data_IF_896860482748
#
_entry.id   IF_896860482748
#
_cell.length_a   1.000
_cell.length_b   1.000
_cell.length_c   1.000
_cell.angle_alpha   90.00
_cell.angle_beta   90.00
_cell.angle_gamma   90.00
#
_symmetry.space_group_name_H-M   'P 1'
#
loop_
_entity.id
_entity.type
_entity.pdbx_description
1 polymer ?
#
# COMPACT_ATOMS: atom_id res chain seq x y z
N UNK A 1 -67.74 28.49 -56.51
CA UNK A 1 -66.13 28.78 -56.79
C UNK A 1 -65.41 27.57 -55.62
N UNK A 2 -64.89 26.86 -56.25
CA UNK A 2 -63.60 25.81 -55.66
C UNK A 2 -62.76 26.42 -54.99
N UNK A 3 -62.39 26.03 -53.71
CA UNK A 3 -61.03 25.51 -53.53
C UNK A 3 -60.91 25.00 -52.09
N UNK A 4 -60.41 23.64 -52.63
CA UNK A 4 -59.70 22.51 -51.42
C UNK A 4 -58.47 22.93 -51.28
N UNK A 5 -57.66 23.04 -49.90
CA UNK A 5 -56.69 23.30 -49.44
C UNK A 5 -56.41 22.26 -48.57
N UNK A 6 -55.33 21.26 -49.38
CA UNK A 6 -54.62 19.66 -48.39
C UNK A 6 -53.53 20.82 -48.24
N UNK A 7 -53.03 20.73 -46.87
CA UNK A 7 -52.23 20.56 -46.15
C UNK A 7 -51.04 18.77 -45.53
N UNK A 8 -50.21 19.09 -46.63
CA UNK A 8 -49.43 17.67 -46.46
C UNK A 8 -48.36 18.31 -45.60
N UNK A 9 -47.51 17.78 -44.43
CA UNK A 9 -46.24 17.34 -44.29
C UNK A 9 -46.17 16.59 -42.59
N UNK A 10 -45.63 15.69 -43.25
CA UNK A 10 -43.86 15.42 -43.04
C UNK A 10 -44.13 14.66 -41.36
N UNK A 11 -44.69 13.77 -41.06
CA UNK A 11 -43.92 12.87 -39.70
C UNK A 11 -42.68 12.82 -39.51
N UNK A 12 -41.99 13.40 -39.21
CA UNK A 12 -40.56 13.19 -38.64
C UNK A 12 -40.34 12.15 -37.67
N UNK A 13 -40.02 10.71 -38.21
CA UNK A 13 -39.13 9.78 -37.40
C UNK A 13 -37.94 10.04 -36.45
N UNK A 14 -37.92 10.47 -35.45
CA UNK A 14 -36.39 10.24 -34.57
C UNK A 14 -36.49 9.28 -34.03
N UNK A 15 -35.07 8.23 -35.14
CA UNK A 15 -34.46 6.72 -34.37
C UNK A 15 -33.74 8.00 -33.31
N UNK A 16 -33.79 8.07 -32.47
CA UNK A 16 -32.76 7.95 -31.19
C UNK A 16 -31.76 7.01 -31.18
N UNK A 17 -30.43 6.70 -31.90
CA UNK A 17 -29.67 5.98 -31.44
C UNK A 17 -28.68 6.31 -29.81
N UNK A 18 -29.55 5.80 -28.61
CA UNK A 18 -28.76 6.79 -27.45
C UNK A 18 -27.59 5.02 -26.95
N UNK A 19 -26.52 5.26 -27.80
CA UNK A 19 -25.25 4.07 -27.88
C UNK A 19 -24.22 4.62 -28.24
N UNK A 20 -23.65 5.63 -27.41
CA UNK A 20 -21.81 6.00 -27.57
C UNK A 20 -21.51 6.55 -26.09
N UNK A 21 -22.19 7.05 -25.23
CA UNK A 21 -22.09 7.81 -23.76
C UNK A 21 -21.38 6.71 -22.96
N UNK A 22 -21.47 5.72 -22.82
CA UNK A 22 -20.86 4.80 -21.40
C UNK A 22 -20.09 4.20 -21.36
N UNK A 23 -18.91 3.92 -22.61
CA UNK A 23 -17.75 3.68 -22.85
C UNK A 23 -16.98 4.82 -22.47
N UNK A 24 -16.78 5.86 -23.25
CA UNK A 24 -15.90 7.08 -23.15
C UNK A 24 -15.63 7.41 -21.81
N UNK A 25 -17.01 7.27 -20.56
CA UNK A 25 -16.81 7.73 -19.29
C UNK A 25 -16.27 6.57 -18.54
N UNK A 26 -16.52 5.51 -19.36
CA UNK A 26 -15.60 4.09 -18.32
C UNK A 26 -14.02 3.83 -18.52
N UNK A 27 -14.19 4.44 -19.72
CA UNK A 27 -12.31 4.41 -20.35
C UNK A 27 -11.53 5.69 -19.60
N UNK A 28 -12.51 6.54 -19.61
CA UNK A 28 -12.09 7.82 -18.53
C UNK A 28 -11.25 7.40 -17.11
N UNK A 29 -12.77 7.10 -16.92
CA UNK A 29 -12.41 6.39 -15.39
C UNK A 29 -11.72 5.57 -14.75
N UNK A 30 -11.37 4.67 -15.84
CA UNK A 30 -10.17 4.33 -15.79
C UNK A 30 -9.14 4.13 -16.02
N UNK A 31 -8.52 4.99 -16.62
CA UNK A 31 -7.03 5.85 -16.73
C UNK A 31 -7.04 6.92 -15.85
N UNK A 32 -7.79 7.40 -15.04
CA UNK A 32 -7.61 8.01 -13.87
C UNK A 32 -7.57 7.28 -12.59
N UNK A 33 -8.02 5.33 -12.45
CA UNK A 33 -7.90 4.79 -11.77
C UNK A 33 -6.45 4.38 -11.68
N UNK A 34 -6.25 4.34 -12.74
CA UNK A 34 -5.00 3.65 -12.95
C UNK A 34 -3.41 4.95 -12.42
N UNK A 35 -3.70 5.85 -12.88
CA UNK A 35 -2.88 7.06 -12.52
C UNK A 35 -3.28 7.22 -10.70
N UNK A 36 -4.42 7.21 -10.12
CA UNK A 36 -4.19 6.37 -8.87
C UNK A 36 -3.23 5.91 -8.41
N UNK A 37 -3.30 4.32 -8.80
CA UNK A 37 -2.55 3.61 -8.16
C UNK A 37 -1.05 3.73 -8.25
N UNK A 38 -0.40 4.67 -9.77
CA UNK A 38 0.61 4.74 -10.26
C UNK A 38 1.33 6.17 -9.35
N UNK A 39 0.35 7.14 -8.22
CA UNK A 39 0.72 7.97 -6.60
C UNK A 39 0.33 7.03 -6.08
N UNK A 40 0.07 5.73 -6.05
CA UNK A 40 0.20 4.75 -4.90
C UNK A 40 -1.33 5.22 -3.84
N UNK A 41 -2.18 5.70 -4.41
CA UNK A 41 -3.54 5.51 -4.04
C UNK A 41 -4.27 4.26 -4.49
N UNK A 42 -5.41 3.99 -4.44
CA UNK A 42 -6.14 2.88 -4.62
C UNK A 42 -6.98 2.32 -6.11
N UNK A 43 -6.81 3.44 -6.71
CA UNK A 43 -7.99 3.34 -8.09
C UNK A 43 -8.73 3.04 -7.70
N UNK A 44 -9.51 1.91 -8.27
CA UNK A 44 -11.22 1.67 -8.22
C UNK A 44 -11.70 1.19 -6.98
N UNK A 45 -10.28 0.69 -5.86
CA UNK A 45 -10.72 -0.01 -4.85
C UNK A 45 -11.24 0.65 -2.97
N UNK A 46 -11.77 0.26 -2.50
CA UNK A 46 -13.00 0.93 -2.16
C UNK A 46 -12.42 0.29 -0.66
N UNK A 47 -12.81 1.82 0.62
CA UNK A 47 -12.44 0.54 1.70
C UNK A 47 -13.97 0.81 2.48
N UNK A 48 -13.82 -0.90 2.67
CA UNK A 48 -14.93 -1.46 4.26
C UNK A 48 -15.01 -0.23 4.59
N UNK A 49 -16.51 0.62 4.77
CA UNK A 49 -16.89 1.43 5.67
C UNK A 49 -16.93 1.23 6.71
N UNK A 50 -17.27 0.02 7.51
CA UNK A 50 -17.22 -0.32 8.69
C UNK A 50 -16.63 -1.89 9.00
N UNK A 51 -15.11 -1.44 9.11
CA UNK A 51 -13.95 -2.86 9.62
C UNK A 51 -14.46 -3.24 10.66
N UNK A 52 -14.40 -4.59 11.23
CA UNK A 52 -14.66 -5.10 12.63
C UNK A 52 -13.07 -6.09 12.91
N UNK A 53 -12.35 -6.33 11.65
CA UNK A 53 -11.35 -7.20 12.43
C UNK A 53 -10.14 -6.53 12.65
N UNK A 54 -10.23 -5.53 13.90
CA UNK A 54 -9.17 -5.23 14.78
C UNK A 54 -8.46 -5.92 15.06
N UNK A 55 -7.00 -5.18 15.01
CA UNK A 55 -5.39 -5.96 15.56
C UNK A 55 -4.76 -4.64 16.48
N UNK A 56 -4.54 -4.65 17.66
CA UNK A 56 -3.61 -4.13 17.77
C UNK A 56 -1.80 -4.08 17.84
N UNK A 57 -1.59 -3.08 17.13
CA UNK A 57 -0.14 -3.33 16.45
C UNK A 57 0.71 -2.53 17.00
N UNK A 58 1.48 -2.69 17.98
CA UNK A 58 3.27 -2.48 18.42
C UNK A 58 3.93 -2.40 17.68
N UNK A 59 4.56 -0.98 17.55
CA UNK A 59 6.04 -1.26 17.45
C UNK A 59 6.99 -0.91 18.53
N UNK A 60 8.35 -1.59 18.49
CA UNK A 60 9.26 -1.34 19.57
C UNK A 60 10.59 -0.63 18.74
N UNK A 61 11.47 0.03 18.97
CA UNK A 61 12.42 0.29 18.83
C UNK A 61 13.60 0.13 20.09
N UNK A 62 14.85 -0.97 19.87
CA UNK A 62 15.79 -0.92 20.71
C UNK A 62 17.25 -0.77 20.57
N UNK A 63 17.73 0.12 21.22
CA UNK A 63 19.21 0.52 21.33
C UNK A 63 19.50 1.70 20.10
N UNK A 64 17.92 2.12 19.76
CA UNK A 64 18.39 3.48 18.86
C UNK A 64 19.23 4.11 18.76
N UNK A 65 20.13 4.38 17.89
CA UNK A 65 21.41 5.47 17.79
C UNK A 65 20.86 6.57 17.95
N UNK A 66 19.60 7.21 17.57
CA UNK A 66 19.00 8.21 17.83
C UNK A 66 17.30 8.37 17.43
N UNK A 67 16.77 10.13 17.75
CA UNK A 67 15.59 9.69 17.56
C UNK A 67 14.62 9.68 15.98
N UNK A 68 13.79 9.22 16.01
CA UNK A 68 13.36 8.57 14.13
C UNK A 68 11.85 9.89 14.92
N UNK A 69 11.43 10.92 14.18
CA UNK A 69 10.89 12.06 13.60
C UNK A 69 9.48 11.42 13.05
N UNK A 70 10.39 11.09 11.86
CA UNK A 70 9.56 10.34 11.01
C UNK A 70 9.06 9.07 11.19
N UNK A 71 8.14 8.39 11.66
CA UNK A 71 7.37 6.97 11.31
C UNK A 71 6.10 7.07 10.38
N UNK A 72 6.44 6.09 9.44
CA UNK A 72 5.01 5.84 8.92
C UNK A 72 4.58 4.68 8.65
N UNK A 73 3.71 4.62 9.22
CA UNK A 73 3.33 2.92 9.32
C UNK A 73 2.26 2.48 8.35
N UNK A 74 2.18 0.96 7.97
CA UNK A 74 1.64 0.79 6.26
C UNK A 74 0.75 -0.76 7.00
N UNK A 75 -0.62 -0.96 6.36
CA UNK A 75 -1.37 -2.22 6.21
C UNK A 75 -1.16 -2.39 4.51
N UNK A 76 -0.65 -3.10 4.09
CA UNK A 76 -0.73 -3.66 3.07
C UNK A 76 -2.03 -4.95 2.89
N UNK A 77 -2.78 -4.82 1.59
CA UNK A 77 -4.20 -5.88 1.27
C UNK A 77 -3.46 -6.24 -0.03
N UNK A 78 -3.58 -7.53 -0.45
CA UNK A 78 -3.51 -8.11 -2.15
C UNK A 78 -5.07 -8.74 -2.31
N UNK A 79 -5.32 -8.32 -3.36
CA UNK A 79 -6.47 -9.23 -4.09
C UNK A 79 -6.00 -10.73 -4.27
N UNK A 80 -6.69 -11.60 -4.00
CA UNK A 80 -6.34 -13.36 -4.48
C UNK A 80 -6.66 -13.86 -5.23
N UNK A 81 -7.74 -13.05 -6.15
CA UNK A 81 -8.50 -13.48 -7.70
C UNK A 81 -8.38 -12.94 -8.66
N UNK A 82 -7.17 -12.09 -8.87
CA UNK A 82 -6.91 -10.66 -9.97
C UNK A 82 -7.05 -11.34 -11.53
N UNK A 83 -6.93 -12.76 -11.33
CA UNK A 83 -7.28 -13.42 -12.63
C UNK A 83 -8.86 -13.27 -13.09
N UNK A 84 -9.24 -13.64 -12.26
CA UNK A 84 -10.85 -13.48 -12.03
C UNK A 84 -11.68 -12.16 -12.22
N UNK A 85 -11.06 -11.52 -11.34
CA UNK A 85 -11.91 -10.23 -11.21
C UNK A 85 -11.09 -8.97 -11.65
N UNK A 86 -10.10 -9.02 -12.19
CA UNK A 86 -9.04 -7.52 -12.04
C UNK A 86 -9.06 -7.28 -13.48
N UNK A 87 -8.49 -6.26 -13.68
CA UNK A 87 -7.77 -5.53 -14.91
C UNK A 87 -6.94 -6.79 -15.78
N UNK A 88 -7.13 -7.34 -17.27
CA UNK A 88 -6.89 -7.90 -17.74
C UNK A 88 -5.82 -7.05 -19.07
N UNK A 89 -4.37 -6.98 -19.14
CA UNK A 89 -3.55 -6.73 -19.34
C UNK A 89 -3.91 -6.88 -21.22
N UNK A 90 -4.30 -6.14 -21.70
CA UNK A 90 -4.14 -6.16 -23.12
C UNK A 90 -3.37 -7.48 -23.97
N UNK A 91 -2.32 -7.00 -23.69
CA UNK A 91 -1.01 -6.98 -24.57
C UNK A 91 0.23 -8.62 -24.08
N UNK A 92 -0.39 -8.38 -22.47
CA UNK A 92 0.18 -9.81 -22.42
C UNK A 92 -1.23 -10.63 -21.85
N UNK A 93 -2.09 -10.60 -21.88
CA UNK A 93 -3.61 -11.74 -21.69
C UNK A 93 -3.91 -11.26 -20.21
N UNK A 94 -2.51 -11.16 -19.36
CA UNK A 94 -2.73 -11.09 -18.15
C UNK A 94 -3.53 -10.42 -16.62
N UNK A 95 -4.06 -11.06 -15.91
CA UNK A 95 -4.45 -9.83 -15.06
C UNK A 95 -2.95 -9.23 -14.24
N UNK A 96 -3.40 -8.02 -13.64
CA UNK A 96 -2.05 -7.20 -12.69
C UNK A 96 -2.51 -7.24 -11.38
N UNK A 97 -1.64 -7.70 -10.81
CA UNK A 97 -1.89 -7.33 -9.31
C UNK A 97 -2.02 -6.20 -8.70
N UNK A 98 -2.89 -6.80 -7.78
CA UNK A 98 -4.05 -5.47 -7.37
C UNK A 98 -3.61 -5.37 -5.96
N UNK A 99 -3.04 -4.51 -5.87
CA UNK A 99 -2.61 -3.92 -4.19
C UNK A 99 -2.64 -2.74 -3.67
N UNK A 100 -3.21 -3.11 -2.42
CA UNK A 100 -3.31 -1.43 -1.59
C UNK A 100 -2.74 -1.38 -0.27
N UNK A 101 -2.07 -0.24 -0.07
CA UNK A 101 -1.35 0.06 1.00
C UNK A 101 -2.37 1.77 1.84
N UNK A 102 -2.60 1.01 2.62
CA UNK A 102 -3.15 1.95 4.06
C UNK A 102 -2.63 2.30 4.74
N UNK A 103 -2.42 3.68 4.88
CA UNK A 103 -1.75 4.39 6.28
C UNK A 103 -2.00 3.77 7.63
N UNK A 104 -1.40 3.49 8.54
CA UNK A 104 -1.39 3.23 9.49
C UNK A 104 -1.06 4.55 10.52
N UNK A 105 -2.42 4.65 11.21
CA UNK A 105 -1.53 5.93 12.30
C UNK A 105 -1.21 5.11 13.65
N UNK A 106 0.52 5.01 13.31
CA UNK A 106 0.88 4.85 14.56
C UNK A 106 1.93 6.21 15.90
N UNK A 107 0.92 5.88 16.85
CA UNK A 107 0.90 6.75 18.27
C UNK A 107 2.31 6.49 18.73
N UNK A 108 2.99 7.47 19.20
CA UNK A 108 3.76 7.34 19.88
C UNK A 108 3.69 7.11 21.27
N UNK A 109 3.55 6.08 22.17
CA UNK A 109 3.34 6.44 23.87
C UNK A 109 4.31 6.06 24.76
N UNK A 110 5.33 5.92 24.39
CA UNK A 110 6.65 5.87 25.23
C UNK A 110 7.94 6.26 23.81
N UNK A 111 9.08 6.74 24.55
CA UNK A 111 10.04 6.76 24.25
C UNK A 111 10.36 6.11 23.04
N UNK A 112 10.22 4.61 23.15
CA UNK A 112 10.63 4.10 21.80
C UNK A 112 9.42 2.98 21.35
N UNK A 113 8.15 3.18 22.22
CA UNK A 113 7.20 2.26 21.81
C UNK A 113 5.97 3.15 20.81
N UNK A 114 5.27 2.61 20.00
CA UNK A 114 4.05 3.23 18.89
C UNK A 114 3.43 2.02 18.55
N UNK A 115 2.69 2.65 18.92
CA UNK A 115 1.23 1.88 19.08
C UNK A 115 -0.17 2.32 17.66
N UNK A 116 -0.74 1.40 17.09
CA UNK A 116 -1.71 1.55 15.60
C UNK A 116 -2.87 0.55 16.09
N UNK A 117 -3.55 0.82 15.23
CA UNK A 117 -4.60 -0.08 15.12
C UNK A 117 -4.52 -0.63 13.46
N UNK A 118 -4.92 -1.69 13.19
CA UNK A 118 -5.20 -2.83 11.79
C UNK A 118 -6.31 -2.95 12.00
N UNK A 119 -6.97 -3.03 10.85
CA UNK A 119 -8.37 -3.69 10.59
C UNK A 119 -8.05 -4.85 9.18
N UNK A 120 -8.05 -6.03 9.58
CA UNK A 120 -7.95 -7.01 8.52
C UNK A 120 -9.03 -7.32 7.06
N UNK A 121 -9.70 -6.89 7.77
CA UNK A 121 -10.81 -6.29 6.73
C UNK A 121 -11.53 -4.42 6.36
N UNK A 122 -10.32 -4.46 6.20
CA UNK A 122 -10.09 -2.88 5.78
C UNK A 122 -10.54 -2.49 4.49
N UNK A 123 -10.32 -3.41 3.32
CA UNK A 123 -10.37 -3.07 2.27
C UNK A 123 -12.04 -4.14 2.01
N UNK A 124 -13.04 -3.04 1.23
CA UNK A 124 -14.12 -3.31 1.04
C UNK A 124 -13.95 -5.07 -0.39
N UNK A 125 -14.39 -6.01 -0.54
CA UNK A 125 -14.87 -6.62 -1.48
C UNK A 125 -15.90 -6.23 -2.64
N UNK A 126 -15.50 -5.94 -4.05
CA UNK A 126 -16.57 -5.16 -4.52
C UNK A 126 -15.71 -5.88 -6.03
N UNK A 127 -17.01 -5.92 -7.46
CA UNK A 127 -16.87 -5.91 -8.79
C UNK A 127 -15.95 -4.77 -8.95
N UNK A 128 -14.79 -4.24 -9.40
CA UNK A 128 -14.21 -2.94 -9.87
C UNK A 128 -14.30 -2.96 -11.18
N UNK A 129 -14.03 -4.12 -11.64
CA UNK A 129 -13.60 -3.99 -12.89
C UNK A 129 -14.66 -4.66 -13.85
N UNK A 130 -16.04 -4.90 -13.35
CA UNK A 130 -17.47 -5.84 -14.18
C UNK A 130 -16.73 -7.07 -14.72
N UNK A 131 -15.95 -7.75 -14.16
CA UNK A 131 -15.57 -9.28 -14.23
C UNK A 131 -16.17 -10.32 -12.99
N UNK A 132 -16.59 -9.65 -12.16
CA UNK A 132 -17.12 -10.53 -10.40
C UNK A 132 -16.18 -10.03 -9.67
N UNK A 133 -16.44 -10.50 -8.40
CA UNK A 133 -16.20 -9.48 -6.90
C UNK A 133 -14.63 -9.67 -6.83
N UNK A 134 -13.77 -8.82 -6.66
CA UNK A 134 -12.37 -8.95 -6.30
C UNK A 134 -12.42 -8.94 -4.42
N UNK A 135 -11.58 -10.64 -3.98
CA UNK A 135 -11.34 -10.94 -2.56
C UNK A 135 -10.05 -10.60 -2.38
N UNK A 136 -10.42 -9.40 -0.93
CA UNK A 136 -9.47 -8.90 -0.87
C UNK A 136 -9.22 -9.73 0.92
N UNK A 137 -7.56 -9.71 0.68
CA UNK A 137 -7.29 -10.69 2.20
C UNK A 137 -5.97 -9.32 2.46
N UNK A 138 -5.94 -9.17 4.01
CA UNK A 138 -4.73 -8.53 4.37
C UNK A 138 -3.76 -9.15 3.65
N UNK A 139 -2.25 -8.68 4.08
CA UNK A 139 -0.90 -9.43 3.67
C UNK A 139 0.08 -8.64 4.26
N UNK A 140 -0.04 -8.08 5.36
CA UNK A 140 0.57 -7.99 6.36
C UNK A 140 1.03 -6.51 6.86
N UNK A 141 1.67 -6.01 7.79
CA UNK A 141 2.22 -4.66 8.13
C UNK A 141 3.43 -3.81 8.26
N UNK A 142 3.83 -2.75 7.94
CA UNK A 142 4.87 -2.72 7.69
C UNK A 142 5.46 -1.28 8.77
N UNK A 143 6.64 -0.55 9.07
CA UNK A 143 6.88 1.00 9.36
C UNK A 143 8.41 1.00 8.63
N UNK A 144 8.36 2.26 8.02
CA UNK A 144 9.20 3.10 7.67
C UNK A 144 9.89 4.26 8.45
N UNK A 145 10.75 3.74 8.78
CA UNK A 145 11.62 4.96 9.91
C UNK A 145 12.38 5.73 9.45
N UNK A 146 12.68 7.06 9.53
CA UNK A 146 13.61 8.13 9.21
C UNK A 146 14.00 8.99 10.37
N UNK A 147 14.58 9.45 10.49
CA UNK A 147 15.62 10.24 11.59
C UNK A 147 15.22 11.69 11.28
N UNK A 148 14.92 12.41 10.24
CA UNK A 148 13.93 13.32 10.26
C UNK A 148 13.10 13.43 9.28
N UNK A 149 13.01 12.55 8.51
CA UNK A 149 12.29 12.64 7.20
C UNK A 149 12.66 12.99 5.83
N UNK A 150 14.09 13.22 5.98
CA UNK A 150 14.75 13.95 4.71
C UNK A 150 14.96 12.81 3.84
N UNK A 151 15.23 13.67 2.61
CA UNK A 151 14.78 12.17 1.20
C UNK A 151 16.41 11.78 1.11
N UNK A 152 17.49 11.75 1.61
CA UNK A 152 18.78 11.54 1.82
C UNK A 152 18.87 10.69 3.00
N UNK A 153 18.04 10.59 3.70
CA UNK A 153 18.38 9.76 4.94
C UNK A 153 17.75 8.83 4.65
N UNK A 154 18.68 6.91 5.38
CA UNK A 154 18.10 5.92 5.46
C UNK A 154 16.91 5.75 5.67
N UNK A 155 15.99 4.67 4.85
CA UNK A 155 14.68 4.00 5.46
C UNK A 155 14.73 2.96 6.00
N UNK A 156 14.81 2.71 7.06
CA UNK A 156 13.98 1.62 7.88
C UNK A 156 13.47 1.37 8.16
N UNK A 157 12.87 -0.13 7.17
CA UNK A 157 11.95 -0.64 6.58
C UNK A 157 11.61 -2.06 7.62
N UNK A 158 10.76 -2.25 8.30
CA UNK A 158 9.66 -3.48 8.67
C UNK A 158 8.65 -3.83 8.19
N UNK A 159 8.63 -5.13 8.29
CA UNK A 159 7.21 -5.88 7.21
C UNK A 159 7.56 -6.83 8.08
N UNK A 160 5.85 -7.32 8.67
CA UNK A 160 5.76 -8.39 9.07
C UNK A 160 4.04 -9.38 8.54
N UNK A 161 4.26 -10.39 8.14
CA UNK A 161 3.32 -11.17 7.22
C UNK A 161 2.07 -11.63 7.95
N UNK A 162 1.13 -11.49 7.03
CA UNK A 162 -0.28 -11.46 7.76
C UNK A 162 -0.45 -12.48 8.64
N UNK A 163 0.49 -14.20 8.31
CA UNK A 163 0.44 -15.71 8.74
C UNK A 163 0.86 -14.96 10.43
N UNK A 164 2.46 -14.74 10.66
CA UNK A 164 3.14 -14.76 11.37
C UNK A 164 2.20 -13.28 12.43
N UNK A 165 1.47 -12.27 11.93
CA UNK A 165 1.20 -11.12 12.75
C UNK A 165 -0.14 -11.52 12.96
N UNK A 166 -0.98 -12.96 12.59
CA UNK A 166 -2.73 -13.48 13.30
C UNK A 166 -2.01 -14.33 14.22
N UNK A 167 -0.64 -15.19 14.09
CA UNK A 167 -0.24 -16.08 14.91
C UNK A 167 0.07 -15.06 16.16
N UNK A 168 0.36 -13.84 15.99
CA UNK A 168 0.39 -13.54 17.18
C UNK A 168 2.01 -13.16 17.35
N UNK A 169 2.69 -13.77 16.74
CA UNK A 169 4.51 -13.65 16.72
C UNK A 169 4.74 -12.19 16.83
N UNK A 170 5.78 -12.12 17.34
CA UNK A 170 7.19 -11.07 16.67
C UNK A 170 8.11 -10.98 15.98
N UNK A 171 8.11 -10.15 15.22
CA UNK A 171 8.99 -9.80 14.35
C UNK A 171 9.81 -8.63 14.66
N UNK A 172 11.30 -9.40 14.56
CA UNK A 172 12.39 -8.10 15.28
C UNK A 172 13.83 -8.54 13.92
N UNK A 173 13.68 -7.22 13.19
CA UNK A 173 14.88 -6.88 12.40
C UNK A 173 15.87 -5.67 13.48
N UNK A 174 17.28 -6.27 13.25
CA UNK A 174 18.43 -5.68 13.61
C UNK A 174 18.79 -5.09 12.31
N UNK A 175 19.75 -3.13 12.43
CA UNK A 175 19.86 -2.96 11.46
C UNK A 175 21.28 -2.40 11.98
N UNK A 176 22.33 -1.58 11.59
CA UNK A 176 23.56 -1.24 11.82
C UNK A 176 23.52 -0.24 12.22
N UNK A 177 23.63 0.03 13.47
CA UNK A 177 23.33 1.81 14.32
C UNK A 177 24.62 2.98 12.82
N UNK A 178 25.57 2.14 12.20
CA UNK A 178 25.91 3.32 11.61
C UNK A 178 25.65 3.86 10.37
N UNK A 179 24.30 2.89 10.01
CA UNK A 179 23.42 3.13 8.70
C UNK A 179 22.33 4.64 8.83
N UNK A 180 22.47 5.08 10.16
CA UNK A 180 21.93 6.43 10.61
C UNK A 180 22.39 7.36 10.99
N UNK A 181 21.95 8.60 10.63
CA UNK A 181 20.78 8.68 9.87
C UNK A 181 20.81 8.48 8.02
N UNK A 182 22.08 7.90 7.76
CA UNK A 182 22.47 7.69 6.57
C UNK A 182 23.77 6.87 6.32
N UNK A 183 23.34 6.04 5.34
CA UNK A 183 24.20 4.97 4.94
C UNK A 183 25.24 5.57 4.52
N UNK A 184 26.42 4.97 4.78
CA UNK A 184 27.93 5.30 3.83
C UNK A 184 27.49 4.62 2.52
N UNK A 185 28.01 5.44 1.72
CA UNK A 185 28.55 4.27 0.39
C UNK A 185 29.43 3.28 0.79
N UNK A 186 29.45 1.89 0.09
CA UNK A 186 30.73 1.13 -0.35
C UNK A 186 31.67 1.75 -1.12
N UNK A 187 32.29 1.65 -0.66
CA UNK A 187 33.79 1.85 -1.41
C UNK A 187 33.65 0.97 -2.22
N UNK A 188 33.45 1.10 -3.28
CA UNK A 188 33.89 0.60 -4.61
C UNK A 188 33.74 1.07 -6.11
N UNK A 189 34.27 0.18 -7.25
CA UNK A 189 35.11 0.92 -7.98
C UNK A 189 33.76 1.52 -9.16
N UNK A 190 32.73 2.02 -8.34
CA UNK A 190 30.97 2.86 -8.79
C UNK A 190 31.46 4.24 -8.62
N UNK A 191 32.46 4.63 -7.75
CA UNK A 191 32.59 6.15 -7.36
C UNK A 191 31.11 6.93 -6.67
N UNK A 192 30.40 5.87 -6.33
CA UNK A 192 29.06 6.38 -5.41
C UNK A 192 29.18 7.22 -4.27
N UNK A 193 29.33 8.35 -4.24
CA UNK A 193 29.45 9.54 -2.95
C UNK A 193 28.56 9.26 -2.00
N UNK A 194 27.28 9.22 -2.24
CA UNK A 194 25.89 8.98 -1.12
C UNK A 194 25.01 7.77 -1.74
N UNK A 195 24.47 7.27 -0.67
CA UNK A 195 23.34 6.25 -1.24
C UNK A 195 22.21 6.76 -0.60
N UNK A 196 21.06 7.88 -1.41
CA UNK A 196 20.51 8.65 -0.96
C UNK A 196 18.91 7.98 -0.87
N UNK A 197 18.38 8.31 0.05
CA UNK A 197 16.74 7.54 0.40
C UNK A 197 17.17 6.08 0.28
N UNK A 198 18.42 5.01 0.79
CA UNK A 198 19.12 3.98 1.36
C UNK A 198 17.82 3.02 1.79
N UNK A 199 17.22 2.07 1.20
CA UNK A 199 16.03 1.09 1.77
C UNK A 199 16.74 -0.17 2.73
N UNK A 200 17.25 0.19 3.91
CA UNK A 200 17.26 -0.49 5.11
C UNK A 200 16.68 -1.58 5.46
N UNK A 201 16.54 -2.35 4.82
CA UNK A 201 15.81 -3.73 5.61
C UNK A 201 16.09 -5.15 6.81
N UNK A 202 17.11 -4.47 7.17
CA UNK A 202 17.67 -5.17 8.44
C UNK A 202 17.76 -6.55 8.25
N UNK A 203 17.50 -7.17 9.04
CA UNK A 203 17.89 -8.82 9.38
C UNK A 203 17.44 -9.58 10.77
N UNK A 204 16.62 -10.92 10.35
CA UNK A 204 16.31 -11.36 11.85
C UNK A 204 17.05 -12.28 12.44
N UNK A 205 18.47 -12.41 11.82
CA UNK A 205 19.26 -13.12 12.39
C UNK A 205 20.43 -12.25 12.05
N UNK A 206 21.34 -11.56 13.79
CA UNK A 206 21.83 -10.97 13.95
C UNK A 206 23.63 -11.05 13.47
N UNK A 207 23.93 -12.40 13.35
CA UNK A 207 24.44 -12.93 13.50
C UNK A 207 25.48 -12.79 11.42
N UNK A 208 24.33 -12.54 11.18
CA UNK A 208 24.67 -12.25 9.73
C UNK A 208 25.59 -11.25 9.02
N UNK A 209 25.58 -10.07 10.29
CA UNK A 209 26.41 -9.01 10.26
C UNK A 209 28.10 -9.08 10.40
N UNK A 210 28.58 -8.52 9.53
CA UNK A 210 30.14 -8.97 9.93
C UNK A 210 30.51 -8.15 11.73
N UNK A 211 31.20 -9.25 12.35
CA UNK A 211 31.60 -8.50 13.39
C UNK A 211 31.26 -7.39 14.07
N UNK A 212 32.48 -6.13 13.07
CA UNK A 212 32.38 -4.57 13.64
C UNK A 212 30.96 -4.31 13.95
N UNK A 213 29.95 -5.16 13.05
CA UNK A 213 28.54 -4.39 12.80
C UNK A 213 27.67 -5.04 13.73
N UNK A 214 27.95 -6.31 14.18
CA UNK A 214 27.10 -6.78 15.52
C UNK A 214 27.46 -5.98 16.82
N UNK A 215 27.92 -5.71 16.93
CA UNK A 215 28.44 -4.71 18.42
C UNK A 215 27.76 -3.37 18.14
N UNK A 216 27.78 -2.97 17.61
CA UNK A 216 26.38 -1.47 17.58
C UNK A 216 25.14 -1.55 16.47
N UNK A 217 24.21 -2.70 17.08
CA UNK A 217 22.78 -2.94 16.08
C UNK A 217 22.00 -2.25 17.05
N UNK A 218 20.67 -1.80 16.27
CA UNK A 218 19.70 -1.18 16.94
C UNK A 218 18.63 -2.34 16.43
N UNK A 219 17.40 -2.66 16.84
CA UNK A 219 16.38 -3.17 16.38
C UNK A 219 15.24 -2.51 16.42
N UNK A 220 13.64 -3.03 15.44
CA UNK A 220 12.92 -2.43 15.04
C UNK A 220 12.43 -3.90 15.67
N UNK A 221 10.90 -4.05 16.65
CA UNK A 221 10.54 -5.55 16.90
C UNK A 221 8.63 -4.75 15.84
N UNK A 222 8.51 -5.71 15.73
CA UNK A 222 6.67 -5.50 15.42
C UNK A 222 5.91 -6.36 16.22
N UNK A 223 4.61 -6.44 16.13
CA UNK A 223 3.84 -7.57 16.80
C UNK A 223 2.18 -6.89 16.92
N UNK A 224 1.47 -7.85 17.08
CA UNK A 224 0.24 -7.82 17.15
C UNK A 224 -0.50 -8.75 18.09
N UNK A 225 -1.98 -8.39 18.27
CA UNK A 225 -2.95 -8.77 19.05
C UNK A 225 -4.14 -8.16 18.86
N UNK A 226 -5.30 -9.40 18.53
CA UNK A 226 -6.89 -8.89 18.47
C UNK A 226 -6.99 -8.06 19.63
N UNK A 227 -7.69 -6.57 18.83
CA UNK A 227 -8.10 -6.31 19.91
C UNK A 227 -9.16 -6.30 20.06
N UNK A 228 -9.35 -6.26 22.23
CA UNK A 228 -10.54 -6.47 22.70
C UNK A 228 -11.76 -5.61 22.29
N UNK A 229 -12.58 -6.43 22.22
CA UNK A 229 -14.06 -5.72 21.69
C UNK A 229 -14.73 -5.41 23.17
#
# INVERSE_FOLDING_TARGET
>A
MHRVLKICLVTLLITACSRTENTMSQDLSTAAAEADVENGGRGLAKLNPQPRQAYDVVLKLHNAPGPFERIEGVAQYDVTNEAECGRINPETGTAGRITSQEPLALKRVADDEYHGTVYLDRMLDEDYYGRGVCHWKFSGTGALLKATGAHEETRFLTFIDADRFTAGDTLTRHYPARDYPRASPVEGPSGITSIEDYPARGNEDPTVFVPELREALFSISLSAKEAKQ
#
